data_IF_273605375093
#
_entry.id   IF_273605375093
#
_cell.length_a   1.000
_cell.length_b   1.000
_cell.length_c   1.000
_cell.angle_alpha   90.00
_cell.angle_beta   90.00
_cell.angle_gamma   90.00
#
_symmetry.space_group_name_H-M   'P 1'
#
loop_
_entity.id
_entity.type
_entity.pdbx_description
1 polymer ?
#
# COMPACT_ATOMS: atom_id res chain seq x y z
N UNK A 1 -9.95 -34.78 18.80
CA UNK A 1 -9.90 -33.35 19.41
C UNK A 1 -9.24 -32.19 18.50
N UNK A 2 -10.21 -32.12 17.47
CA UNK A 2 -10.49 -31.25 16.31
C UNK A 2 -10.37 -29.80 16.82
N UNK A 3 -9.43 -28.46 16.94
CA UNK A 3 -9.51 -27.20 17.29
C UNK A 3 -10.06 -26.50 15.93
N UNK A 4 -11.50 -26.51 15.63
CA UNK A 4 -11.77 -25.28 15.33
C UNK A 4 -11.70 -24.02 15.87
N UNK A 5 -10.51 -23.40 15.35
CA UNK A 5 -10.21 -22.12 15.55
C UNK A 5 -11.41 -21.14 14.72
N UNK A 6 -11.93 -19.94 15.33
CA UNK A 6 -13.12 -19.54 15.48
C UNK A 6 -12.72 -18.91 14.01
N UNK A 7 -13.64 -18.26 13.01
CA UNK A 7 -13.54 -17.51 11.49
C UNK A 7 -14.58 -16.44 12.29
N UNK A 8 -14.34 -15.14 12.56
CA UNK A 8 -15.38 -14.00 11.86
C UNK A 8 -16.10 -13.97 12.85
N UNK A 9 -15.48 -13.11 13.85
CA UNK A 9 -16.59 -11.78 14.62
C UNK A 9 -15.35 -10.92 14.65
N UNK A 10 -16.23 -9.43 14.05
CA UNK A 10 -15.99 -7.96 14.23
C UNK A 10 -15.82 -7.79 13.05
N UNK A 11 -15.88 -8.18 11.87
CA UNK A 11 -16.14 -6.99 10.60
C UNK A 11 -17.75 -6.32 10.24
N UNK A 12 -17.81 -5.32 11.14
CA UNK A 12 -18.60 -4.18 10.43
C UNK A 12 -18.06 -3.77 9.06
N UNK A 13 -18.60 -4.53 8.29
CA UNK A 13 -18.75 -4.51 6.54
C UNK A 13 -20.00 -3.13 6.75
N UNK A 14 -18.94 -2.49 5.87
CA UNK A 14 -20.29 -1.17 4.87
C UNK A 14 -20.48 -1.80 3.96
N UNK A 15 -21.83 -1.42 3.07
CA UNK A 15 -22.31 -2.14 2.07
C UNK A 15 -21.66 -1.41 1.03
N UNK A 16 -21.07 -2.00 0.37
CA UNK A 16 -20.08 -1.51 -1.19
C UNK A 16 -19.22 -1.31 -0.77
N UNK A 17 -18.44 -1.39 0.66
CA UNK A 17 -16.54 -1.32 0.68
C UNK A 17 -16.30 -2.72 1.29
N UNK A 18 -17.18 -3.93 0.83
CA UNK A 18 -16.48 -5.18 0.68
C UNK A 18 -15.12 -5.73 -0.48
N UNK A 19 -14.47 -6.04 0.70
CA UNK A 19 -12.87 -6.17 -0.11
C UNK A 19 -12.84 -7.78 -1.30
N UNK A 20 -12.92 -7.54 -2.74
CA UNK A 20 -13.47 -8.14 -3.54
C UNK A 20 -12.67 -9.38 -3.30
N UNK A 21 -13.26 -10.57 -3.34
CA UNK A 21 -12.73 -11.78 -3.38
C UNK A 21 -11.67 -12.06 -4.55
N UNK A 22 -10.15 -12.49 -4.31
CA UNK A 22 -9.26 -12.42 -5.44
C UNK A 22 -10.02 -13.73 -7.00
N UNK A 23 -10.24 -13.37 -7.95
CA UNK A 23 -10.62 -14.19 -8.73
C UNK A 23 -10.00 -15.63 -8.60
N UNK A 24 -11.42 -16.62 -9.03
CA UNK A 24 -11.37 -18.02 -8.59
C UNK A 24 -9.98 -18.88 -9.35
N UNK A 25 -9.85 -17.69 -10.88
CA UNK A 25 -9.15 -18.44 -12.14
C UNK A 25 -8.93 -17.34 -12.97
N UNK A 26 -8.97 -15.65 -12.75
CA UNK A 26 -8.48 -14.90 -13.61
C UNK A 26 -7.13 -14.89 -13.76
N UNK A 27 -6.09 -15.28 -13.37
CA UNK A 27 -4.40 -14.48 -13.27
C UNK A 27 -4.46 -15.87 -14.30
N UNK A 28 -3.55 -15.14 -15.06
CA UNK A 28 -2.52 -15.40 -16.11
C UNK A 28 -1.36 -14.51 -16.44
N UNK A 29 -0.49 -15.49 -17.06
CA UNK A 29 0.38 -14.65 -17.40
C UNK A 29 1.01 -14.49 -19.03
N UNK A 30 -0.31 -14.14 -19.77
CA UNK A 30 -0.10 -14.28 -20.69
C UNK A 30 0.66 -12.28 -21.58
N UNK A 31 0.76 -12.21 -22.37
CA UNK A 31 1.19 -10.80 -22.30
C UNK A 31 0.01 -10.39 -22.81
N UNK A 32 -0.40 -8.65 -22.79
CA UNK A 32 -1.58 -8.39 -23.05
C UNK A 32 -1.37 -7.91 -25.12
N UNK A 33 -2.83 -8.39 -25.61
CA UNK A 33 -2.60 -8.03 -26.63
C UNK A 33 -2.75 -6.20 -27.06
N UNK A 34 -2.45 -6.20 -28.41
CA UNK A 34 -3.11 -4.82 -28.72
C UNK A 34 -4.28 -4.19 -28.60
N UNK A 35 -5.27 -5.03 -28.78
CA UNK A 35 -6.66 -4.48 -27.98
C UNK A 35 -6.98 -3.95 -26.77
N UNK A 36 -6.07 -4.26 -25.93
CA UNK A 36 -6.23 -3.94 -24.58
C UNK A 36 -5.51 -2.78 -24.56
N UNK A 37 -4.72 -1.96 -25.00
CA UNK A 37 -3.89 -1.06 -25.51
C UNK A 37 -4.48 0.31 -25.54
N UNK A 38 -5.59 0.34 -26.24
CA UNK A 38 -6.74 1.15 -26.84
C UNK A 38 -7.48 2.25 -25.85
N UNK A 39 -7.44 1.62 -24.13
CA UNK A 39 -8.17 2.21 -23.23
C UNK A 39 -7.22 3.24 -22.59
N UNK A 40 -7.42 4.50 -22.31
CA UNK A 40 -6.72 5.20 -21.52
C UNK A 40 -6.83 4.90 -19.70
N UNK A 41 -5.00 4.96 -19.29
CA UNK A 41 -5.73 4.51 -18.32
C UNK A 41 -6.46 5.58 -16.93
N UNK A 42 -6.54 5.47 -16.27
CA UNK A 42 -7.58 6.96 -15.08
C UNK A 42 -5.99 7.16 -14.90
N UNK A 43 -6.42 9.03 -14.14
CA UNK A 43 -5.74 9.74 -13.70
C UNK A 43 -5.57 9.12 -12.64
N UNK A 44 -4.31 9.37 -12.12
CA UNK A 44 -3.62 9.42 -10.40
C UNK A 44 -4.68 10.33 -9.59
N UNK A 45 -5.06 9.24 -8.76
CA UNK A 45 -5.49 10.35 -7.68
C UNK A 45 -4.76 11.38 -6.77
N UNK A 46 -5.11 12.72 -6.57
CA UNK A 46 -4.34 13.82 -6.07
C UNK A 46 -3.63 13.12 -4.19
N UNK A 47 -5.04 12.26 -3.66
CA UNK A 47 -4.82 11.76 -2.58
C UNK A 47 -3.18 10.85 -2.35
N UNK A 48 -2.49 10.17 -3.55
CA UNK A 48 -1.86 9.32 -3.29
C UNK A 48 -0.47 9.87 -3.96
N UNK A 49 -0.27 11.38 -4.00
CA UNK A 49 0.86 12.30 -4.24
C UNK A 49 1.67 12.51 -2.73
N UNK A 50 0.60 12.58 -1.51
CA UNK A 50 1.17 13.24 -0.31
C UNK A 50 1.38 11.99 0.94
N UNK A 51 2.57 11.63 0.72
CA UNK A 51 2.82 10.47 1.81
C UNK A 51 2.60 11.24 3.23
N UNK A 52 2.50 10.72 4.00
CA UNK A 52 2.66 10.81 5.94
C UNK A 52 4.30 10.88 6.34
N UNK A 53 5.31 10.32 5.23
CA UNK A 53 6.56 10.47 5.56
C UNK A 53 7.15 11.61 5.22
N UNK A 54 6.33 12.17 4.21
CA UNK A 54 6.89 13.60 3.33
C UNK A 54 6.60 14.66 3.68
N UNK A 55 5.45 14.65 5.52
CA UNK A 55 5.21 15.84 6.33
C UNK A 55 6.21 16.45 6.74
N UNK A 56 6.48 18.23 6.61
CA UNK A 56 7.31 18.64 7.11
C UNK A 56 7.07 18.08 8.95
N UNK A 57 7.90 17.55 9.67
CA UNK A 57 7.75 17.64 11.18
C UNK A 57 7.94 18.45 11.52
N UNK A 58 7.25 19.69 12.28
CA UNK A 58 7.10 20.86 12.53
C UNK A 58 8.00 20.56 14.42
N UNK A 59 7.87 19.36 14.76
CA UNK A 59 8.49 19.16 16.11
C UNK A 59 8.73 17.93 16.45
N UNK A 60 10.04 17.72 16.66
CA UNK A 60 10.37 16.51 17.10
C UNK A 60 10.67 15.57 16.27
N UNK A 61 11.55 15.16 15.89
CA UNK A 61 11.84 13.52 14.68
C UNK A 61 11.68 12.25 15.29
N UNK A 62 11.26 12.32 16.59
CA UNK A 62 10.67 11.31 17.34
C UNK A 62 8.97 11.49 17.66
N UNK A 63 8.47 12.59 17.21
CA UNK A 63 7.26 12.72 17.30
C UNK A 63 6.10 11.57 16.79
N UNK A 64 4.88 11.39 17.31
CA UNK A 64 4.15 10.62 16.58
C UNK A 64 3.77 11.27 15.31
N UNK A 65 3.56 10.41 14.17
CA UNK A 65 3.10 10.67 12.96
C UNK A 65 1.42 10.93 13.02
N UNK A 66 1.17 12.14 11.76
CA UNK A 66 -0.41 12.38 11.66
C UNK A 66 -1.02 11.08 11.22
N UNK A 67 -2.36 11.44 11.93
CA UNK A 67 -3.15 10.31 11.31
C UNK A 67 -3.09 10.07 9.72
N UNK A 68 -2.96 9.33 9.24
CA UNK A 68 -3.32 8.81 7.61
C UNK A 68 -4.95 9.67 7.25
N UNK A 69 -4.51 9.78 6.10
CA UNK A 69 -5.99 9.51 5.16
C UNK A 69 -6.12 8.04 4.78
N UNK A 70 -7.69 7.17 4.82
CA UNK A 70 -7.95 6.14 4.72
C UNK A 70 -7.81 5.68 3.23
N UNK A 71 -7.54 6.54 1.79
CA UNK A 71 -7.22 6.03 0.61
C UNK A 71 -5.54 6.19 0.37
N UNK A 72 -4.80 6.47 1.76
CA UNK A 72 -3.17 6.44 1.20
C UNK A 72 -3.08 4.82 1.91
N UNK A 73 -3.74 4.35 2.81
CA UNK A 73 -3.55 2.85 3.66
C UNK A 73 -3.51 1.93 2.72
N UNK A 74 -1.97 1.00 2.68
CA UNK A 74 -2.17 -0.15 1.86
C UNK A 74 -1.36 0.34 0.42
N UNK A 75 -1.20 1.56 0.18
CA UNK A 75 -0.44 1.57 -0.68
C UNK A 75 1.59 1.78 -0.87
N UNK A 76 1.73 1.20 -2.02
CA UNK A 76 3.46 1.09 -1.71
C UNK A 76 4.11 2.93 -1.90
N UNK A 77 4.82 3.48 -1.16
CA UNK A 77 5.80 4.49 -1.23
C UNK A 77 7.29 3.88 -1.53
N UNK A 78 8.09 4.28 -2.21
CA UNK A 78 9.03 4.33 -2.77
C UNK A 78 9.88 6.06 -2.97
N UNK A 79 11.19 6.17 -2.11
CA UNK A 79 11.80 6.97 -1.80
C UNK A 79 12.32 7.09 -3.25
N UNK A 80 12.34 8.54 -3.98
CA UNK A 80 12.71 9.44 -4.94
C UNK A 80 14.41 9.80 -4.63
N UNK A 81 15.32 9.19 -5.27
CA UNK A 81 16.70 9.55 -5.26
C UNK A 81 17.30 9.26 -6.22
N UNK A 82 17.71 10.38 -6.73
CA UNK A 82 18.77 10.40 -7.80
C UNK A 82 19.67 8.95 -7.78
N UNK A 83 19.94 8.12 -9.06
CA UNK A 83 20.87 7.16 -9.22
C UNK A 83 22.68 7.92 -9.30
N UNK A 84 23.20 6.43 -8.61
CA UNK A 84 23.29 5.45 -8.55
C UNK A 84 22.38 5.01 -7.21
N UNK A 85 21.53 3.96 -7.05
CA UNK A 85 21.26 3.53 -5.80
C UNK A 85 21.85 2.24 -4.95
N UNK A 86 22.51 2.32 -4.42
CA UNK A 86 23.01 1.44 -3.40
C UNK A 86 21.67 0.42 -2.75
N UNK A 87 20.89 1.16 -2.16
CA UNK A 87 20.10 1.06 -0.98
C UNK A 87 18.31 1.60 -1.35
N UNK A 88 17.21 0.74 -1.79
CA UNK A 88 15.58 1.18 -1.62
C UNK A 88 15.07 1.35 -0.57
N UNK A 89 14.23 2.50 -0.36
CA UNK A 89 13.61 2.74 1.20
C UNK A 89 12.28 2.74 0.54
N UNK A 90 11.26 1.68 0.92
CA UNK A 90 9.84 1.09 0.39
C UNK A 90 9.25 1.45 1.86
N UNK A 91 7.92 2.33 1.63
CA UNK A 91 7.53 3.20 2.59
C UNK A 91 6.19 1.71 2.79
N UNK A 92 5.23 1.40 3.60
CA UNK A 92 3.81 1.00 3.62
C UNK A 92 2.95 1.53 4.74
N UNK A 93 1.66 2.00 4.76
CA UNK A 93 1.22 2.29 6.15
C UNK A 93 -0.17 1.11 5.68
N UNK A 94 -0.09 0.90 6.90
CA UNK A 94 -1.37 -0.78 7.55
C UNK A 94 -2.10 -0.32 8.37
N UNK A 95 -3.30 -0.72 8.34
CA UNK A 95 -3.83 -0.45 9.78
C UNK A 95 -4.35 -1.81 10.61
N UNK A 96 -3.98 -1.62 11.74
CA UNK A 96 -4.09 -2.95 12.92
C UNK A 96 -5.05 -2.53 14.43
N UNK A 97 -6.22 -3.26 13.53
CA UNK A 97 -7.15 -2.58 14.50
C UNK A 97 -7.65 -0.84 14.31
N UNK A 98 -7.45 -0.17 15.38
CA UNK A 98 -7.83 0.86 15.81
C UNK A 98 -6.86 2.28 15.28
N UNK A 99 -5.36 1.70 14.82
CA UNK A 99 -4.07 1.90 15.24
C UNK A 99 -3.91 1.81 13.39
N UNK A 100 -3.03 3.02 13.03
CA UNK A 100 -2.00 2.79 11.92
C UNK A 100 -0.53 2.35 12.46
N UNK A 101 0.06 1.80 11.51
CA UNK A 101 1.07 1.63 11.52
C UNK A 101 1.81 1.54 10.04
N UNK A 102 3.15 2.66 10.19
CA UNK A 102 3.95 3.12 9.03
C UNK A 102 5.43 2.24 9.35
N UNK A 103 5.57 1.65 8.12
CA UNK A 103 6.68 0.30 7.74
C UNK A 103 7.69 0.82 6.99
N UNK A 104 9.02 1.02 6.95
CA UNK A 104 10.27 1.63 5.64
C UNK A 104 10.85 0.02 6.05
N UNK A 105 11.29 -0.22 4.86
CA UNK A 105 11.87 -1.33 4.90
C UNK A 105 13.37 -0.48 4.06
N UNK A 106 14.27 -0.59 4.07
CA UNK A 106 15.39 -0.69 3.24
C UNK A 106 15.90 -1.56 2.69
N UNK A 107 15.79 -2.41 1.70
CA UNK A 107 16.58 -3.54 0.62
C UNK A 107 17.27 -2.58 -0.12
N UNK A 108 18.69 -3.58 -0.11
CA UNK A 108 19.97 -3.65 -1.15
C UNK A 108 19.86 -3.46 -2.73
N UNK A 109 19.86 -2.97 -3.26
CA UNK A 109 20.10 -3.41 -4.98
C UNK A 109 21.42 -3.82 -5.20
N UNK A 110 21.45 -5.31 -5.56
CA UNK A 110 22.44 -5.51 -6.45
C UNK A 110 23.35 -5.08 -7.57
N UNK A 111 24.63 -4.75 -7.58
CA UNK A 111 25.14 -3.94 -8.59
C UNK A 111 25.48 -4.86 -9.60
N UNK A 112 24.87 -4.88 -10.96
CA UNK A 112 24.89 -5.44 -11.71
C UNK A 112 25.86 -4.99 -12.35
#
# INVERSE_FOLDING_TARGET
MNQQYGENQDQISVVGFDVPNSPDASYNNVYPGNEDEGREPPMLPPHLQHTLLNHPTTSDPCGPLPSPQNVTINHLYIENRESPRSVVALGVTHRFRSKFVTVVLYKPVPRR
#
